data_IF_424267607316
#
_entry.id   IF_424267607316
#
_cell.length_a   1.000
_cell.length_b   1.000
_cell.length_c   1.000
_cell.angle_alpha   90.00
_cell.angle_beta   90.00
_cell.angle_gamma   90.00
#
_symmetry.space_group_name_H-M   'P 1'
#
loop_
_entity.id
_entity.type
_entity.pdbx_description
1 polymer ?
#
# COMPACT_ATOMS: atom_id res chain seq x y z
N UNK A 1 -2.19 22.26 47.26
CA UNK A 1 -1.26 20.83 48.03
C UNK A 1 -0.03 20.92 46.74
N UNK A 2 0.93 21.45 46.75
CA UNK A 2 1.95 22.32 45.88
C UNK A 2 2.41 20.64 45.55
N UNK A 3 2.95 20.62 44.75
CA UNK A 3 4.24 19.64 44.27
C UNK A 3 4.91 20.16 42.79
N UNK A 4 5.52 21.20 42.77
CA UNK A 4 6.63 21.69 42.25
C UNK A 4 7.61 20.23 42.11
N UNK A 5 7.67 19.57 40.68
CA UNK A 5 9.03 18.65 40.47
C UNK A 5 9.80 19.26 39.22
N UNK A 6 10.39 20.32 39.64
CA UNK A 6 11.59 20.64 38.49
C UNK A 6 12.37 19.08 38.36
N UNK A 7 12.79 18.34 37.29
CA UNK A 7 13.40 17.41 37.51
C UNK A 7 14.28 17.62 35.87
N UNK A 8 15.67 18.16 36.04
CA UNK A 8 16.95 17.50 35.51
C UNK A 8 17.00 17.62 34.45
N UNK A 9 18.23 18.37 33.74
CA UNK A 9 19.07 18.62 32.15
C UNK A 9 19.60 17.56 32.47
N UNK A 10 19.95 16.75 31.55
CA UNK A 10 20.51 15.62 31.02
C UNK A 10 21.00 15.62 29.49
N UNK A 11 22.02 16.46 29.28
CA UNK A 11 22.55 16.19 28.01
C UNK A 11 22.94 15.14 27.30
N UNK A 12 23.39 14.77 26.48
CA UNK A 12 23.51 13.57 25.92
C UNK A 12 24.30 13.01 24.49
N UNK A 13 25.18 14.04 24.02
CA UNK A 13 25.74 13.09 22.85
C UNK A 13 25.42 13.24 21.75
N UNK A 14 25.70 14.09 20.53
CA UNK A 14 25.42 13.91 19.01
C UNK A 14 26.34 13.44 18.55
N UNK A 15 26.55 12.18 18.20
CA UNK A 15 26.96 10.91 18.18
C UNK A 15 26.81 10.99 16.70
N UNK A 16 27.24 12.06 15.77
CA UNK A 16 26.93 11.87 14.13
C UNK A 16 28.08 10.69 14.19
N UNK A 17 27.98 9.36 14.34
CA UNK A 17 28.94 8.33 13.28
C UNK A 17 28.99 8.52 12.19
N UNK A 18 29.79 9.46 11.37
CA UNK A 18 30.20 9.00 10.11
C UNK A 18 30.62 7.44 9.93
N UNK A 19 29.44 6.18 9.85
CA UNK A 19 30.23 4.63 9.84
C UNK A 19 31.19 5.03 7.88
N UNK A 20 32.37 5.12 8.18
CA UNK A 20 33.44 4.92 7.18
C UNK A 20 33.76 3.31 7.04
N UNK A 21 32.23 3.18 6.54
CA UNK A 21 32.32 1.25 5.76
C UNK A 21 33.08 1.88 4.54
N UNK A 22 33.89 0.95 4.53
CA UNK A 22 34.76 0.64 4.03
C UNK A 22 34.68 0.80 2.29
N UNK A 23 34.45 2.07 1.88
CA UNK A 23 34.40 2.27 0.38
C UNK A 23 35.29 1.78 -0.48
N UNK A 24 34.81 0.70 -1.11
CA UNK A 24 35.53 0.31 -2.30
C UNK A 24 36.29 1.25 -3.26
N UNK A 25 38.01 1.07 -2.70
CA UNK A 25 38.24 2.54 -3.37
C UNK A 25 38.43 2.41 -4.88
N UNK A 26 37.23 3.15 -5.67
CA UNK A 26 37.30 3.32 -7.09
C UNK A 26 37.41 5.22 -7.40
N UNK A 27 37.48 5.49 -7.92
CA UNK A 27 37.73 6.76 -8.36
C UNK A 27 36.23 7.35 -8.18
N UNK A 28 35.55 8.25 -7.70
CA UNK A 28 34.30 8.89 -7.63
C UNK A 28 34.17 9.32 -9.42
N UNK A 29 32.88 8.83 -9.90
CA UNK A 29 32.76 9.32 -11.10
C UNK A 29 32.40 11.30 -11.41
N UNK A 30 32.79 12.21 -12.37
CA UNK A 30 32.86 13.30 -12.62
C UNK A 30 31.32 13.62 -12.53
N UNK A 31 31.07 15.17 -11.82
CA UNK A 31 29.91 15.67 -11.44
C UNK A 31 28.92 15.52 -12.94
N UNK A 32 29.43 15.77 -13.55
CA UNK A 32 28.41 15.97 -15.33
C UNK A 32 28.28 14.59 -16.05
N UNK A 33 29.37 13.60 -15.58
CA UNK A 33 28.86 11.81 -15.66
C UNK A 33 27.86 11.24 -14.79
N UNK A 34 27.32 12.09 -13.61
CA UNK A 34 26.70 11.83 -12.85
C UNK A 34 25.16 11.04 -12.99
N UNK A 35 24.62 10.11 -13.17
CA UNK A 35 23.37 9.32 -13.72
C UNK A 35 22.05 10.11 -12.62
N UNK A 36 21.35 10.43 -13.44
CA UNK A 36 20.23 11.35 -12.81
C UNK A 36 19.49 10.23 -12.30
N UNK A 37 18.91 10.40 -10.75
CA UNK A 37 17.54 9.18 -10.27
C UNK A 37 16.78 8.84 -11.20
N UNK A 38 16.03 10.53 -11.77
CA UNK A 38 15.38 10.69 -12.76
C UNK A 38 14.96 9.35 -14.00
N UNK A 39 16.22 9.20 -14.41
CA UNK A 39 16.75 8.23 -15.31
C UNK A 39 16.33 6.85 -14.65
N UNK A 40 15.89 6.81 -14.05
CA UNK A 40 15.48 5.13 -13.42
C UNK A 40 13.72 5.39 -13.65
N UNK A 41 13.33 4.09 -14.38
CA UNK A 41 12.10 3.78 -14.06
C UNK A 41 11.72 2.52 -13.27
N UNK A 42 10.49 2.58 -12.75
CA UNK A 42 9.75 1.70 -11.80
C UNK A 42 9.07 0.98 -11.95
N UNK A 43 8.42 -0.24 -11.89
CA UNK A 43 7.29 -1.00 -11.73
C UNK A 43 6.92 -2.19 -10.81
N UNK A 44 5.65 -2.03 -11.03
CA UNK A 44 5.21 -2.93 -9.90
C UNK A 44 4.25 -3.89 -10.32
N UNK A 45 3.38 -5.10 -10.09
CA UNK A 45 2.88 -5.99 -10.50
C UNK A 45 3.18 -6.79 -11.68
N UNK A 46 4.19 -7.28 -12.00
CA UNK A 46 5.10 -7.81 -12.32
C UNK A 46 5.35 -7.15 -13.84
N UNK A 47 6.17 -5.77 -13.42
CA UNK A 47 7.03 -5.07 -14.83
C UNK A 47 5.53 -4.62 -15.63
N UNK A 48 4.29 -4.75 -15.24
CA UNK A 48 3.39 -3.99 -16.02
C UNK A 48 2.94 -2.96 -15.19
N UNK A 49 2.92 -2.56 -14.34
CA UNK A 49 2.22 -0.92 -13.66
C UNK A 49 3.62 -0.06 -13.33
N UNK A 50 3.68 0.81 -14.14
CA UNK A 50 4.99 1.76 -14.36
C UNK A 50 4.21 2.83 -13.16
N UNK A 51 5.37 3.12 -11.88
CA UNK A 51 4.92 4.06 -11.18
C UNK A 51 5.81 4.99 -11.42
N UNK A 52 5.74 6.36 -10.69
CA UNK A 52 6.14 7.40 -10.81
C UNK A 52 7.39 7.81 -9.28
N UNK A 53 8.52 7.92 -9.66
CA UNK A 53 8.91 8.93 -8.52
C UNK A 53 8.95 10.32 -8.52
N UNK A 54 8.37 9.97 -7.10
CA UNK A 54 7.76 11.62 -6.97
C UNK A 54 8.97 12.04 -5.31
N UNK A 55 9.37 13.20 -5.40
CA UNK A 55 10.28 13.97 -4.10
C UNK A 55 11.03 12.43 -4.14
N UNK A 56 11.27 12.67 -4.92
CA UNK A 56 13.06 11.32 -5.29
C UNK A 56 12.36 10.16 -3.86
N UNK A 57 11.15 9.87 -4.31
CA UNK A 57 10.79 8.62 -3.45
C UNK A 57 9.25 7.85 -4.30
N UNK A 58 9.32 6.48 -4.12
CA UNK A 58 8.63 5.38 -5.01
C UNK A 58 7.82 4.90 -4.18
N UNK A 59 6.66 5.05 -4.26
CA UNK A 59 5.58 4.24 -3.01
C UNK A 59 4.94 3.53 -3.40
N UNK A 60 5.09 2.29 -3.00
CA UNK A 60 4.00 0.84 -3.49
C UNK A 60 3.42 0.81 -1.87
N UNK A 61 2.92 -0.65 -1.99
CA UNK A 61 2.35 -1.59 -0.95
C UNK A 61 3.25 -1.97 -0.58
N UNK A 62 3.20 -2.58 0.85
CA UNK A 62 4.48 -3.52 1.65
C UNK A 62 4.08 -4.79 1.08
N UNK A 63 5.31 -5.82 1.10
CA UNK A 63 5.43 -7.07 0.28
C UNK A 63 5.68 -6.88 -0.69
N UNK A 64 5.03 -6.02 -1.37
CA UNK A 64 5.00 -5.69 -2.79
C UNK A 64 6.72 -5.74 -3.72
N UNK A 65 6.96 -6.90 -5.08
CA UNK A 65 8.08 -6.28 -5.41
C UNK A 65 8.25 -5.04 -6.46
N UNK A 66 9.39 -4.18 -6.14
CA UNK A 66 9.51 -2.88 -7.23
C UNK A 66 10.32 -3.84 -7.67
N UNK A 67 10.25 -3.02 -9.32
CA UNK A 67 11.34 -3.63 -10.49
C UNK A 67 11.69 -2.49 -10.52
N UNK A 68 13.17 -2.13 -10.71
CA UNK A 68 14.02 -0.49 -10.87
C UNK A 68 14.67 -1.08 -12.26
N UNK A 69 14.79 -0.27 -13.11
CA UNK A 69 15.36 -0.46 -14.29
C UNK A 69 15.80 0.83 -15.14
N UNK A 70 17.12 0.46 -15.64
CA UNK A 70 17.40 1.93 -16.43
C UNK A 70 18.37 1.37 -18.29
N UNK A 71 18.04 2.30 -18.51
CA UNK A 71 18.18 2.25 -20.24
C UNK A 71 19.97 2.31 -20.22
N UNK A 72 20.76 1.37 -20.55
CA UNK A 72 22.46 1.39 -20.54
C UNK A 72 22.62 2.69 -20.99
N UNK A 73 21.70 3.50 -22.30
CA UNK A 73 21.84 4.46 -23.04
C UNK A 73 21.89 6.08 -21.86
N UNK A 74 21.29 5.84 -21.02
CA UNK A 74 20.86 7.22 -19.70
C UNK A 74 22.51 6.52 -19.05
N UNK A 75 22.90 5.97 -18.44
CA UNK A 75 24.62 5.69 -18.22
C UNK A 75 25.67 6.17 -19.22
N UNK A 76 26.68 7.07 -18.22
CA UNK A 76 27.53 7.15 -19.10
C UNK A 76 28.52 6.80 -20.13
N UNK A 77 29.26 6.85 -20.95
CA UNK A 77 29.39 6.33 -22.37
C UNK A 77 30.98 5.12 -21.96
N UNK A 78 30.82 4.47 -20.93
CA UNK A 78 31.60 3.37 -20.12
C UNK A 78 31.08 2.37 -19.55
N UNK A 79 32.03 1.16 -20.00
CA UNK A 79 31.16 -0.44 -19.70
C UNK A 79 31.44 -0.54 -18.56
N UNK A 80 29.74 -0.84 -18.02
CA UNK A 80 29.30 -1.20 -16.66
C UNK A 80 30.36 -2.76 -16.38
N UNK A 81 30.84 -2.70 -15.04
CA UNK A 81 31.26 -4.13 -14.57
C UNK A 81 30.57 -4.76 -13.36
N UNK A 82 29.52 -4.05 -12.63
CA UNK A 82 28.75 -4.30 -11.51
C UNK A 82 27.42 -3.47 -11.32
N UNK A 83 26.52 -3.84 -11.36
CA UNK A 83 24.86 -2.50 -10.57
C UNK A 83 24.55 -3.23 -9.54
N UNK A 84 24.83 -2.62 -8.44
CA UNK A 84 24.03 -3.11 -7.56
C UNK A 84 23.05 -2.18 -6.58
N UNK A 85 21.34 -2.55 -6.09
CA UNK A 85 20.74 -1.51 -4.88
C UNK A 85 21.22 -2.20 -3.88
N UNK A 86 21.35 -1.36 -2.41
CA UNK A 86 21.79 -2.00 -1.49
C UNK A 86 20.08 -1.27 -0.98
N UNK A 87 19.29 -1.98 -0.13
CA UNK A 87 18.19 -1.50 0.41
C UNK A 87 18.12 -2.03 2.34
N UNK A 88 18.10 -1.28 3.10
CA UNK A 88 18.10 -1.72 4.56
C UNK A 88 19.42 -2.65 4.70
N UNK A 89 20.77 -2.70 3.98
CA UNK A 89 21.58 -3.51 3.70
C UNK A 89 21.68 -4.75 3.34
N UNK A 90 20.85 -5.22 2.18
CA UNK A 90 20.76 -6.06 1.33
C UNK A 90 21.11 -5.83 0.16
N UNK A 91 21.66 -6.50 -0.47
CA UNK A 91 22.30 -6.02 -2.08
C UNK A 91 21.35 -7.03 -3.04
N UNK A 92 20.83 -6.15 -4.18
CA UNK A 92 20.25 -7.35 -5.18
C UNK A 92 20.95 -6.23 -6.41
N UNK A 93 21.63 -7.46 -6.99
CA UNK A 93 22.39 -7.13 -8.72
C UNK A 93 21.52 -7.01 -9.98
N UNK A 94 21.53 -5.56 -10.50
CA UNK A 94 20.95 -5.56 -12.08
C UNK A 94 21.59 -6.80 -12.47
N UNK A 95 20.72 -6.98 -13.60
CA UNK A 95 20.91 -7.85 -14.87
C UNK A 95 20.48 -7.18 -15.95
N UNK A 96 21.32 -7.04 -17.02
CA UNK A 96 21.87 -6.70 -18.32
C UNK A 96 20.42 -7.67 -18.77
N UNK A 97 19.36 -7.04 -19.62
CA UNK A 97 18.33 -7.81 -20.51
C UNK A 97 18.70 -6.83 -22.10
N UNK A 98 19.82 -7.98 -23.04
CA UNK A 98 20.29 -7.14 -23.76
C UNK A 98 18.80 -7.43 -25.19
N UNK A 99 17.22 -7.83 -25.05
CA UNK A 99 16.74 -7.58 -26.02
C UNK A 99 16.15 -6.06 -25.84
N UNK A 100 16.38 -5.51 -24.78
CA UNK A 100 15.80 -3.73 -24.93
C UNK A 100 16.54 -2.73 -24.06
N UNK A 101 18.68 -3.75 -24.09
CA UNK A 101 19.56 -2.94 -23.52
C UNK A 101 18.90 -2.17 -22.17
N UNK A 102 18.39 -3.45 -21.21
CA UNK A 102 18.12 -2.62 -20.19
C UNK A 102 18.84 -3.61 -18.53
N UNK A 103 19.21 -2.64 -17.86
CA UNK A 103 19.66 -3.22 -16.43
C UNK A 103 18.23 -3.26 -15.84
N UNK A 104 17.63 -4.25 -15.32
CA UNK A 104 16.88 -4.68 -13.92
C UNK A 104 17.35 -5.16 -12.97
N UNK A 105 16.67 -4.50 -11.68
CA UNK A 105 16.82 -5.29 -10.27
C UNK A 105 15.29 -5.43 -9.84
N UNK A 106 14.86 -6.89 -9.26
CA UNK A 106 13.73 -7.12 -8.59
C UNK A 106 13.76 -6.88 -7.25
N UNK A 107 13.44 -6.12 -7.00
CA UNK A 107 13.75 -5.46 -5.15
C UNK A 107 12.23 -5.67 -4.59
N UNK A 108 12.42 -7.03 -2.96
CA UNK A 108 11.71 -6.62 -2.37
C UNK A 108 10.95 -5.55 -1.38
N UNK A 109 10.15 -5.10 -1.37
CA UNK A 109 9.75 -3.64 -0.69
C UNK A 109 10.08 -4.16 0.97
N UNK A 110 11.11 -3.66 2.24
CA UNK A 110 11.20 -3.83 3.26
C UNK A 110 10.03 -4.11 4.28
N UNK A 111 9.07 -3.45 3.76
CA UNK A 111 7.51 -3.44 5.03
C UNK A 111 7.48 -2.40 4.87
N UNK A 112 6.70 -1.46 6.01
CA UNK A 112 5.89 -0.03 6.47
C UNK A 112 7.05 0.88 6.54
N UNK A 113 7.10 1.80 5.93
CA UNK A 113 7.79 3.34 6.32
C UNK A 113 8.52 3.48 4.98
N UNK A 114 9.45 4.26 5.18
CA UNK A 114 10.74 4.67 4.34
C UNK A 114 11.87 4.50 4.56
N UNK A 115 12.64 3.70 3.27
CA UNK A 115 13.55 2.85 3.42
C UNK A 115 14.67 3.51 1.85
N UNK A 116 15.88 4.15 2.93
CA UNK A 116 17.01 3.98 1.68
C UNK A 116 17.10 3.02 0.83
N UNK A 117 17.48 3.55 -0.55
CA UNK A 117 17.77 2.90 -1.80
C UNK A 117 19.62 3.37 -2.10
N UNK A 118 20.42 2.67 -2.15
CA UNK A 118 21.57 3.28 -2.46
C UNK A 118 21.63 2.00 -4.03
N UNK A 119 21.45 2.44 -5.29
CA UNK A 119 22.58 2.20 -6.42
C UNK A 119 24.11 2.79 -6.72
N UNK A 120 24.73 1.05 -6.55
CA UNK A 120 26.56 1.51 -6.88
C UNK A 120 26.43 0.92 -8.30
N UNK A 121 26.92 1.90 -9.41
CA UNK A 121 27.67 1.40 -10.32
C UNK A 121 29.04 2.15 -10.16
N UNK A 122 29.38 0.06 -10.71
CA UNK A 122 30.93 0.03 -10.85
C UNK A 122 31.29 -0.24 -11.85
N UNK A 123 32.53 0.72 -13.26
CA UNK A 123 32.80 0.43 -14.37
C UNK A 123 33.79 -0.14 -14.61
N UNK A 124 33.88 -0.61 -15.73
CA UNK A 124 35.66 -1.76 -15.83
C UNK A 124 37.21 -0.28 -15.73
N UNK A 125 36.89 0.84 -15.48
CA UNK A 125 38.12 1.83 -15.42
C UNK A 125 38.19 1.98 -14.40
N UNK A 126 37.18 1.44 -13.07
CA UNK A 126 37.62 1.16 -12.09
C UNK A 126 37.04 2.42 -11.21
N UNK A 127 35.96 3.52 -11.82
CA UNK A 127 35.02 4.72 -11.79
C UNK A 127 34.13 4.08 -11.25
N UNK A 128 33.16 4.71 -10.09
CA UNK A 128 32.00 4.68 -9.35
C UNK A 128 31.34 5.59 -9.56
N UNK A 129 29.77 5.57 -9.63
CA UNK A 129 28.60 6.33 -9.14
C UNK A 129 27.76 5.82 -8.13
N UNK A 130 27.02 6.82 -7.63
CA UNK A 130 26.16 6.50 -6.57
C UNK A 130 25.07 7.04 -6.60
N UNK A 131 24.07 6.58 -6.89
CA UNK A 131 22.79 7.16 -6.94
C UNK A 131 21.59 6.98 -5.22
N UNK A 132 21.43 7.66 -4.60
CA UNK A 132 20.30 7.63 -3.85
C UNK A 132 18.89 7.96 -3.84
N UNK A 133 17.80 7.40 -3.61
CA UNK A 133 16.26 7.62 -3.41
C UNK A 133 15.50 6.46 -2.45
N UNK A 134 14.40 6.46 -2.25
CA UNK A 134 13.66 6.04 -0.83
C UNK A 134 12.79 5.57 -1.93
N UNK A 135 12.34 4.34 -1.34
CA UNK A 135 11.10 3.25 -1.03
C UNK A 135 10.34 3.81 -0.01
N UNK A 136 8.96 3.90 -0.19
CA UNK A 136 7.95 3.84 0.90
C UNK A 136 6.77 2.96 1.16
N UNK A 137 7.06 1.81 1.50
CA UNK A 137 5.72 1.15 1.68
C UNK A 137 5.01 1.44 2.64
N UNK A 138 3.27 1.63 1.92
CA UNK A 138 2.31 1.55 2.47
C UNK A 138 1.67 0.35 3.19
N UNK A 139 1.03 0.55 4.32
CA UNK A 139 0.10 -0.52 4.46
C UNK A 139 -1.13 -1.22 4.26
N UNK A 140 -1.21 -2.23 4.13
CA UNK A 140 -2.66 -2.69 3.62
C UNK A 140 -3.71 -1.92 4.12
N UNK A 141 -4.71 -1.81 3.14
CA UNK A 141 -6.34 -1.33 3.62
C UNK A 141 -6.82 -2.64 4.72
N UNK A 142 -7.87 -1.94 5.59
CA UNK A 142 -8.81 -3.00 6.33
C UNK A 142 -10.24 -3.17 6.32
N UNK A 143 -10.68 -4.18 6.35
CA UNK A 143 -12.31 -4.64 6.62
C UNK A 143 -12.42 -4.63 8.28
N UNK A 144 -13.45 -3.84 8.46
CA UNK A 144 -14.01 -3.66 9.86
C UNK A 144 -15.35 -3.60 10.17
N UNK A 145 -16.06 -4.09 11.16
CA UNK A 145 -17.41 -3.52 11.30
C UNK A 145 -17.57 -2.13 11.80
N UNK A 146 -18.51 -1.50 11.36
CA UNK A 146 -19.01 -0.08 11.55
C UNK A 146 -19.10 0.13 12.67
N UNK A 147 -18.65 0.87 13.59
CA UNK A 147 -18.47 1.20 15.01
C UNK A 147 -17.71 0.74 16.31
N UNK A 148 -16.85 -0.17 15.43
CA UNK A 148 -16.12 -1.10 16.19
C UNK A 148 -14.73 -1.71 15.79
N UNK A 149 -13.77 -1.46 16.15
CA UNK A 149 -12.39 -1.79 15.71
C UNK A 149 -12.06 -3.24 15.37
N UNK A 150 -12.99 -4.12 15.01
CA UNK A 150 -13.41 -4.94 14.98
C UNK A 150 -12.85 -5.44 13.66
N UNK A 151 -12.01 -6.45 12.89
CA UNK A 151 -11.71 -6.35 11.91
C UNK A 151 -12.59 -7.71 11.26
N UNK A 152 -12.63 -8.05 10.08
CA UNK A 152 -13.69 -9.08 9.47
C UNK A 152 -13.42 -10.05 8.45
N UNK A 153 -11.98 -11.30 9.03
CA UNK A 153 -11.78 -12.05 8.57
C UNK A 153 -12.81 -12.55 7.13
N UNK A 154 -12.72 -13.23 6.17
CA UNK A 154 -13.48 -14.10 5.39
C UNK A 154 -14.02 -12.93 4.34
N UNK A 155 -13.96 -11.93 5.01
CA UNK A 155 -14.70 -10.90 3.85
C UNK A 155 -14.28 -10.75 2.44
N UNK A 156 -14.93 -11.07 1.25
CA UNK A 156 -14.98 -10.90 -0.13
C UNK A 156 -14.28 -9.43 -0.53
N UNK A 157 -13.54 -9.19 -1.25
CA UNK A 157 -13.35 -8.15 -1.36
C UNK A 157 -13.25 -8.01 -3.02
N UNK A 158 -14.38 -7.29 -3.87
CA UNK A 158 -14.06 -7.22 -5.28
C UNK A 158 -13.71 -5.85 -5.81
N UNK A 159 -12.55 -5.93 -6.40
CA UNK A 159 -12.08 -4.27 -7.19
C UNK A 159 -12.58 -4.28 -8.84
N UNK A 160 -13.89 -2.84 -9.11
CA UNK A 160 -14.88 -2.97 -10.45
C UNK A 160 -13.28 -1.81 -10.67
N UNK A 161 -13.05 -2.10 -12.13
CA UNK A 161 -12.62 -1.18 -13.05
C UNK A 161 -13.71 -0.38 -13.78
N UNK A 162 -13.74 1.04 -13.75
CA UNK A 162 -14.84 1.55 -14.04
C UNK A 162 -14.54 2.30 -15.38
N UNK A 163 -13.28 2.36 -15.90
CA UNK A 163 -12.81 2.81 -17.06
C UNK A 163 -13.26 1.43 -18.05
N UNK A 164 -13.17 0.42 -17.72
CA UNK A 164 -14.02 -0.64 -18.47
C UNK A 164 -15.48 -1.05 -18.22
N UNK A 165 -15.78 -0.20 -17.77
CA UNK A 165 -17.34 -0.28 -17.68
C UNK A 165 -17.87 -0.83 -16.28
N UNK A 166 -17.22 -1.44 -15.40
CA UNK A 166 -17.21 -1.37 -14.05
C UNK A 166 -17.21 -3.13 -13.82
N UNK A 167 -16.49 -3.86 -15.26
CA UNK A 167 -15.93 -5.12 -14.93
C UNK A 167 -15.24 -5.36 -13.84
N UNK A 168 -14.82 -6.50 -13.59
CA UNK A 168 -13.84 -6.79 -12.24
C UNK A 168 -12.41 -6.60 -12.81
N UNK A 169 -11.68 -6.15 -12.27
CA UNK A 169 -10.86 -5.60 -12.64
C UNK A 169 -9.79 -6.92 -12.73
N UNK A 170 -9.03 -7.38 -14.03
CA UNK A 170 -8.13 -8.52 -13.83
C UNK A 170 -7.21 -8.34 -13.36
N UNK A 171 -6.91 -8.85 -12.04
CA UNK A 171 -5.59 -8.54 -11.80
C UNK A 171 -4.34 -10.26 -11.95
N UNK A 172 -5.43 -10.59 -12.58
CA UNK A 172 -4.40 -12.28 -12.88
C UNK A 172 -3.19 -11.66 -13.84
N UNK A 173 -3.73 -10.56 -14.38
CA UNK A 173 -2.77 -10.09 -15.68
C UNK A 173 -1.73 -9.43 -15.28
N UNK A 174 -1.54 -8.57 -13.60
CA UNK A 174 -0.28 -8.12 -12.95
C UNK A 174 0.15 -8.93 -11.66
N UNK A 175 -0.05 -10.36 -11.75
CA UNK A 175 0.08 -11.07 -10.36
C UNK A 175 -0.20 -10.94 -9.34
N UNK A 176 -1.54 -10.73 -9.31
CA UNK A 176 -2.41 -10.13 -8.22
C UNK A 176 -4.00 -11.18 -7.78
N UNK A 177 -4.63 -10.96 -7.13
CA UNK A 177 -5.62 -11.97 -7.45
C UNK A 177 -7.17 -10.65 -7.00
N UNK A 178 -8.51 -11.12 -7.91
CA UNK A 178 -9.51 -10.47 -7.49
C UNK A 178 -10.76 -11.05 -7.96
N UNK A 179 -11.32 -11.85 -7.04
CA UNK A 179 -11.40 -10.96 -5.73
C UNK A 179 -10.16 -11.44 -4.89
N UNK A 180 -10.50 -10.50 -3.49
CA UNK A 180 -9.45 -10.99 -2.65
C UNK A 180 -10.05 -11.20 -1.05
N UNK A 181 -10.12 -12.14 -1.01
CA UNK A 181 -10.52 -13.03 1.29
C UNK A 181 -9.91 -12.24 1.97
N UNK A 182 -10.37 -11.68 2.50
CA UNK A 182 -9.68 -11.02 3.84
C UNK A 182 -9.37 -11.68 4.21
N UNK A 183 -8.00 -12.24 4.94
CA UNK A 183 -7.08 -12.77 6.17
C UNK A 183 -7.77 -12.47 7.47
N UNK A 184 -7.02 -13.12 8.71
CA UNK A 184 -7.20 -13.19 10.00
C UNK A 184 -7.11 -11.47 10.33
N UNK A 185 -6.14 -10.85 9.73
CA UNK A 185 -5.83 -9.26 10.17
C UNK A 185 -6.47 -8.54 9.73
N UNK A 186 -7.58 -8.66 8.64
CA UNK A 186 -8.46 -7.81 8.03
C UNK A 186 -7.89 -7.17 6.76
N UNK A 187 -6.75 -7.70 6.48
CA UNK A 187 -5.83 -6.75 5.75
C UNK A 187 -6.44 -7.04 3.89
N UNK A 188 -6.48 -6.32 3.37
CA UNK A 188 -6.42 -6.00 1.49
C UNK A 188 -5.86 -4.67 0.97
N UNK A 189 -5.41 -5.39 -0.16
CA UNK A 189 -4.95 -3.75 -1.18
C UNK A 189 -4.34 -4.45 -2.91
N UNK A 190 -4.95 -3.63 -3.65
CA UNK A 190 -4.42 -3.66 -4.59
C UNK A 190 -3.36 -2.66 -5.21
N UNK A 191 -2.50 -3.22 -6.10
CA UNK A 191 -1.58 -2.27 -6.69
C UNK A 191 -2.32 -2.27 -8.60
N UNK A 192 -2.21 -1.34 -8.73
CA UNK A 192 -3.52 -1.11 -10.19
C UNK A 192 -2.80 0.17 -10.88
N UNK A 193 -3.01 0.24 -12.44
CA UNK A 193 -2.62 1.52 -13.30
C UNK A 193 -3.49 2.26 -12.71
N UNK A 194 -3.26 4.08 -12.54
CA UNK A 194 -4.06 4.80 -12.22
C UNK A 194 -5.02 5.04 -13.31
N UNK A 195 -6.78 5.42 -12.79
CA UNK A 195 -7.36 5.08 -13.30
C UNK A 195 -8.63 5.13 -12.39
N UNK A 196 -10.11 4.94 -12.64
CA UNK A 196 -11.38 5.27 -11.81
C UNK A 196 -11.96 3.42 -11.43
N UNK A 197 -12.16 3.28 -10.46
CA UNK A 197 -12.26 2.76 -9.57
C UNK A 197 -13.71 2.46 -8.55
N UNK A 198 -13.75 0.99 -8.44
CA UNK A 198 -15.00 1.10 -7.23
C UNK A 198 -14.57 -0.42 -6.38
N UNK A 199 -14.66 -0.46 -5.22
CA UNK A 199 -14.85 -1.48 -4.17
C UNK A 199 -16.51 -1.97 -3.89
N UNK A 200 -16.44 -3.71 -3.60
CA UNK A 200 -17.10 -4.20 -3.23
C UNK A 200 -16.79 -5.54 -2.30
N UNK A 201 -17.34 -5.28 -0.88
CA UNK A 201 -17.20 -5.63 0.31
C UNK A 201 -18.55 -6.82 0.36
N UNK A 202 -17.98 -8.25 0.68
CA UNK A 202 -19.38 -9.08 1.34
C UNK A 202 -18.89 -9.73 1.84
N UNK A 203 -19.48 -9.90 2.96
CA UNK A 203 -19.49 -10.90 4.13
C UNK A 203 -20.83 -11.49 4.35
N UNK A 204 -20.97 -13.07 5.06
CA UNK A 204 -22.02 -13.36 5.72
C UNK A 204 -22.43 -12.74 7.03
N UNK A 205 -23.50 -12.14 7.39
CA UNK A 205 -24.26 -11.95 8.38
C UNK A 205 -24.04 -10.07 8.25
N UNK A 206 -23.47 -9.54 7.62
CA UNK A 206 -23.40 -8.47 6.75
C UNK A 206 -23.83 -7.67 5.91
N UNK A 207 -24.24 -6.36 5.59
CA UNK A 207 -24.52 -5.70 4.58
C UNK A 207 -23.76 -5.77 2.87
N UNK A 208 -23.60 -5.65 2.08
CA UNK A 208 -22.89 -5.31 0.70
C UNK A 208 -22.74 -4.17 1.31
N UNK A 209 -21.27 -3.84 1.02
CA UNK A 209 -20.64 -2.14 1.17
C UNK A 209 -20.50 -2.21 -0.60
N UNK A 210 -20.85 -1.44 -0.99
CA UNK A 210 -20.32 -0.91 -2.39
C UNK A 210 -20.02 0.63 -2.24
N UNK A 211 -18.69 0.89 -2.37
CA UNK A 211 -18.31 2.42 -2.70
C UNK A 211 -18.86 3.37 -3.86
N UNK A 212 -18.76 4.69 -3.74
CA UNK A 212 -18.52 5.82 -5.11
C UNK A 212 -17.74 5.57 -5.34
N UNK A 213 -17.26 5.46 -7.21
CA UNK A 213 -16.42 5.11 -7.89
C UNK A 213 -15.38 6.63 -7.10
N UNK A 214 -14.01 6.09 -7.27
CA UNK A 214 -12.92 7.16 -6.81
C UNK A 214 -11.70 7.02 -8.39
N UNK A 215 -11.02 7.86 -7.69
CA UNK A 215 -9.57 8.02 -9.01
C UNK A 215 -8.47 7.65 -8.11
N UNK A 216 -7.56 6.85 -8.48
CA UNK A 216 -6.49 6.15 -8.48
C UNK A 216 -5.55 7.25 -9.29
N UNK A 217 -4.44 7.90 -8.29
CA UNK A 217 -3.41 8.73 -9.58
C UNK A 217 -2.43 8.22 -8.42
N UNK A 218 -1.81 7.54 -7.52
CA UNK A 218 -0.89 6.49 -7.19
C UNK A 218 -0.40 5.16 -7.17
N UNK A 219 -1.00 4.80 -7.64
CA UNK A 219 -1.18 3.47 -8.12
C UNK A 219 -1.90 2.20 -7.14
N UNK A 220 -2.30 3.29 -6.12
CA UNK A 220 -2.42 2.02 -4.61
C UNK A 220 -3.95 2.40 -4.34
N UNK A 221 -4.71 0.81 -3.86
CA UNK A 221 -5.44 0.69 -2.86
C UNK A 221 -5.76 0.32 -1.81
N UNK A 222 -5.71 0.70 -1.06
CA UNK A 222 -5.87 0.30 0.66
C UNK A 222 -6.55 1.04 1.57
N UNK A 223 -7.64 1.71 0.91
CA UNK A 223 -8.74 2.43 2.20
C UNK A 223 -9.15 1.57 3.38
N UNK A 224 -9.59 1.36 3.94
CA UNK A 224 -10.25 1.15 5.31
C UNK A 224 -11.61 0.87 4.32
N UNK A 225 -12.26 -0.30 4.98
CA UNK A 225 -13.79 -0.37 4.11
C UNK A 225 -14.40 -1.08 5.45
N UNK A 226 -15.34 -0.84 5.90
CA UNK A 226 -16.59 -0.74 7.02
C UNK A 226 -17.47 -1.29 6.74
N UNK A 227 -18.09 -2.41 7.20
CA UNK A 227 -19.18 -3.53 6.87
C UNK A 227 -20.36 -3.10 8.15
N UNK A 228 -21.40 -3.26 7.90
CA UNK A 228 -22.48 -2.40 8.61
C UNK A 228 -23.35 -4.22 8.88
N UNK A 229 -23.24 -4.53 10.20
CA UNK A 229 -24.21 -6.07 10.28
C UNK A 229 -25.47 -6.03 10.47
N UNK A 230 -25.83 -7.21 9.82
CA UNK A 230 -27.45 -7.05 9.34
C UNK A 230 -28.05 -6.82 11.06
N UNK A 231 -28.82 -6.33 11.22
CA UNK A 231 -30.06 -6.68 12.23
C UNK A 231 -30.37 -7.92 11.93
N UNK A 232 -30.90 -9.06 13.03
CA UNK A 232 -31.28 -9.96 13.35
C UNK A 232 -32.52 -10.18 12.86
N UNK A 233 -33.09 -11.33 12.36
CA UNK A 233 -34.60 -11.42 11.61
C UNK A 233 -35.33 -11.40 12.62
N UNK A 234 -37.18 -10.96 12.69
CA UNK A 234 -37.44 -11.22 13.69
C UNK A 234 -37.93 -12.86 13.95
N UNK A 235 -37.72 -13.42 13.49
CA UNK A 235 -38.10 -15.01 13.01
C UNK A 235 -36.82 -15.61 14.22
N UNK A 236 -35.56 -15.45 13.50
CA UNK A 236 -34.27 -15.56 14.10
C UNK A 236 -33.98 -15.56 15.71
N UNK A 237 -34.94 -14.06 15.88
CA UNK A 237 -35.07 -13.70 17.14
C UNK A 237 -35.69 -14.52 18.28
N UNK A 238 -36.99 -14.32 17.50
CA UNK A 238 -38.15 -15.23 18.05
C UNK A 238 -37.69 -16.63 18.54
N UNK A 239 -36.88 -17.35 17.75
CA UNK A 239 -36.59 -18.73 17.69
C UNK A 239 -35.87 -18.90 19.00
N UNK A 240 -34.49 -18.26 19.54
CA UNK A 240 -33.67 -18.11 20.57
C UNK A 240 -34.93 -18.10 22.16
N UNK A 241 -35.98 -17.70 22.26
CA UNK A 241 -37.06 -16.76 23.31
C UNK A 241 -37.52 -17.76 23.64
N UNK A 242 -37.45 -18.58 24.75
CA UNK A 242 -38.34 -20.07 25.42
C UNK A 242 -39.93 -19.31 25.95
N UNK A 243 -39.79 -17.88 26.36
CA UNK A 243 -40.65 -17.32 27.40
C UNK A 243 -41.13 -16.18 26.61
N UNK A 244 -42.85 -15.77 27.00
CA UNK A 244 -43.50 -14.63 25.78
C UNK A 244 -43.05 -13.45 26.65
N UNK A 245 -42.26 -13.08 27.82
CA UNK A 245 -41.64 -12.02 28.27
C UNK A 245 -39.81 -11.76 27.06
N UNK A 246 -39.36 -12.64 27.23
CA UNK A 246 -38.05 -13.21 26.50
C UNK A 246 -38.35 -12.38 24.41
N UNK A 247 -39.35 -13.18 24.64
CA UNK A 247 -40.16 -12.91 22.90
C UNK A 247 -40.19 -11.55 22.71
N UNK A 248 -40.91 -10.87 23.64
CA UNK A 248 -40.66 -9.08 23.35
C UNK A 248 -39.87 -8.47 23.50
N UNK A 249 -38.93 -9.03 24.69
CA UNK A 249 -37.72 -8.82 24.80
C UNK A 249 -36.84 -8.57 23.65
N UNK A 250 -36.64 -9.65 23.09
CA UNK A 250 -35.81 -10.09 22.03
C UNK A 250 -36.76 -9.16 20.50
N UNK A 251 -37.89 -9.30 20.05
CA UNK A 251 -38.52 -8.13 19.26
C UNK A 251 -37.98 -6.61 19.23
N UNK A 252 -38.03 -6.09 20.49
CA UNK A 252 -37.65 -5.03 21.51
C UNK A 252 -35.83 -4.48 20.11
N UNK A 253 -34.70 -5.35 20.62
CA UNK A 253 -33.69 -5.86 20.40
C UNK A 253 -34.08 -5.33 19.07
N UNK A 254 -34.37 -6.51 18.13
CA UNK A 254 -34.44 -6.81 16.20
C UNK A 254 -35.02 -4.70 16.62
N UNK A 255 -35.81 -4.13 16.41
CA UNK A 255 -36.11 -2.80 15.80
C UNK A 255 -35.15 -2.00 16.35
N UNK A 256 -34.82 -2.26 17.69
CA UNK A 256 -33.39 -1.24 18.00
C UNK A 256 -32.59 -1.44 16.91
N UNK A 257 -31.97 -2.80 16.64
CA UNK A 257 -30.76 -3.21 15.59
C UNK A 257 -31.23 -2.42 14.24
N UNK A 258 -32.33 -2.63 13.80
CA UNK A 258 -32.74 -1.96 12.22
C UNK A 258 -32.39 -0.63 12.10
N UNK A 259 -33.67 0.01 13.41
CA UNK A 259 -32.99 1.60 13.58
C UNK A 259 -31.41 2.07 13.31
N UNK A 260 -30.48 0.76 14.23
CA UNK A 260 -28.99 1.62 14.39
C UNK A 260 -28.63 1.29 12.35
N UNK A 261 -28.85 0.29 12.32
CA UNK A 261 -28.44 -0.52 10.67
C UNK A 261 -28.64 0.89 9.66
N UNK A 262 -30.21 1.23 9.52
CA UNK A 262 -30.72 1.99 8.89
C UNK A 262 -29.77 3.63 9.17
N UNK A 263 -29.70 3.83 10.74
CA UNK A 263 -28.85 5.18 10.88
C UNK A 263 -27.33 4.96 10.27
N UNK A 264 -26.84 4.19 10.30
CA UNK A 264 -25.51 3.46 9.91
C UNK A 264 -25.41 4.06 8.90
N UNK A 265 -26.39 3.07 7.69
CA UNK A 265 -26.13 3.54 6.38
C UNK A 265 -26.45 4.57 5.44
N UNK A 266 -27.60 5.49 6.09
CA UNK A 266 -27.62 6.75 6.01
C UNK A 266 -26.54 7.85 6.12
N UNK A 267 -25.77 7.46 7.02
CA UNK A 267 -24.57 8.01 7.84
C UNK A 267 -22.96 7.69 6.78
N UNK A 268 -22.99 6.75 6.46
CA UNK A 268 -21.90 6.23 5.36
C UNK A 268 -22.32 6.50 4.02
N UNK A 269 -23.65 6.64 3.37
CA UNK A 269 -23.97 7.45 1.97
C UNK A 269 -23.97 8.91 2.28
N UNK A 270 -23.67 9.87 3.18
CA UNK A 270 -23.24 11.13 3.72
C UNK A 270 -21.72 11.46 3.53
N UNK A 271 -21.10 10.30 4.52
CA UNK A 271 -19.80 10.34 4.40
C UNK A 271 -18.82 10.41 2.96
N UNK A 272 -19.56 9.11 2.60
CA UNK A 272 -19.12 8.95 0.99
C UNK A 272 -19.63 10.17 -0.12
N UNK A 273 -20.38 11.18 0.12
CA UNK A 273 -20.94 11.86 -0.28
C UNK A 273 -19.71 12.86 -0.56
N UNK A 274 -19.70 13.31 1.10
CA UNK A 274 -18.66 14.16 1.39
C UNK A 274 -17.17 13.79 1.18
N UNK A 275 -16.80 12.77 1.23
CA UNK A 275 -15.25 12.70 0.84
C UNK A 275 -15.18 12.69 -1.02
N UNK A 276 -16.37 12.17 -1.56
CA UNK A 276 -16.37 12.88 -3.27
C UNK A 276 -16.48 14.01 -3.50
N UNK A 277 -17.09 15.43 -2.46
CA UNK A 277 -17.09 16.36 -2.51
C UNK A 277 -15.82 17.30 -2.13
N UNK A 278 -14.97 16.92 -1.30
CA UNK A 278 -13.84 17.18 -1.38
C UNK A 278 -12.64 17.00 -2.34
N UNK A 279 -13.20 16.22 -3.60
CA UNK A 279 -12.05 15.44 -4.28
C UNK A 279 -12.32 16.14 -5.73
N UNK A 280 -13.48 17.35 -5.96
CA UNK A 280 -13.89 17.89 -6.97
C UNK A 280 -12.88 19.71 -6.23
#
# INVERSE_FOLDING_TARGET
GDGDGDGDAGGGGNGGGQGNGGDGGGAVLPQAEHVDPADFLFWVGQKKIQVQQRNNRVISLEDEVVTIGIDARELPNKEVQKMVATVDGKEVVFVLHNRDNRFYADIPLPGLGVHDVAIQVLFKDGTVDRIRFQFEGVGHGRVVERGKDLVLPGTKVVLLDMNAGGHEWDAAAYGQQNPIIVGDDGSYGFVVPNGKYKLVATLEGYKTRKTLSFVVDNNIINDQITLIKKAETFEEALAGADTTIKKVGAAASVVGQIFTEQTQVATEKVADVARKANEL
#
